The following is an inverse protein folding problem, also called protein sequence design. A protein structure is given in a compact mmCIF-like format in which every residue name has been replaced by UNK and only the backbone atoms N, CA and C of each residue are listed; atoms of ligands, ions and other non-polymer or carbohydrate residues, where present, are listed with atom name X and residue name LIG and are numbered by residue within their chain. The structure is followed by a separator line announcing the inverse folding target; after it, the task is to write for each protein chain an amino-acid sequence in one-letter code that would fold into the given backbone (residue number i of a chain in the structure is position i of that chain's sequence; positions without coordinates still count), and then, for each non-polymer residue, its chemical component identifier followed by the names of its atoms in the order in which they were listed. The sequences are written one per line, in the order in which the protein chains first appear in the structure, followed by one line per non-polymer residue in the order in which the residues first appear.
data_IF_011745214647
#
_entry.id   IF_011745214647
#
_cell.length_a   1.000
_cell.length_b   1.000
_cell.length_c   1.000
_cell.angle_alpha   90.00
_cell.angle_beta   90.00
_cell.angle_gamma   90.00
#
_symmetry.space_group_name_H-M   'P 1'
#
loop_
_entity.id
_entity.type
_entity.pdbx_description
1 polymer ?
#
# COMPACT_ATOMS: atom_id res chain seq x y z
N UNK A 1 -5.95 -6.67 17.46
CA UNK A 1 -4.57 -6.62 16.65
C UNK A 1 -4.64 -8.03 16.28
N UNK A 2 -3.36 -7.72 14.93
CA UNK A 2 -3.56 -8.98 14.56
C UNK A 2 -2.95 -10.28 15.41
N UNK A 3 -3.78 -11.17 15.92
CA UNK A 3 -3.27 -12.02 16.77
C UNK A 3 -1.92 -13.25 16.26
N UNK A 4 -2.06 -13.34 15.09
CA UNK A 4 -1.05 -14.04 14.06
C UNK A 4 0.10 -13.08 13.69
N UNK A 5 0.20 -11.80 13.82
CA UNK A 5 1.23 -11.07 13.54
C UNK A 5 1.69 -11.00 11.61
N UNK A 6 0.98 -11.19 10.87
CA UNK A 6 1.15 -11.05 9.81
C UNK A 6 1.01 -10.12 8.86
N UNK A 7 0.19 -8.98 9.72
CA UNK A 7 0.13 -7.49 9.14
C UNK A 7 1.44 -6.65 8.80
N UNK A 8 1.72 -5.95 8.31
CA UNK A 8 2.74 -5.25 8.13
C UNK A 8 2.47 -3.75 7.44
N UNK A 9 2.57 -2.53 7.79
CA UNK A 9 2.48 -1.17 7.44
C UNK A 9 4.06 -0.84 7.45
N UNK A 10 3.31 0.59 6.83
CA UNK A 10 4.77 1.33 5.96
C UNK A 10 4.30 2.94 6.36
N UNK A 11 5.44 3.92 6.13
CA UNK A 11 5.14 4.71 6.00
C UNK A 11 4.12 6.03 5.10
N UNK A 12 3.81 5.30 3.92
CA UNK A 12 2.65 5.81 3.09
C UNK A 12 1.46 5.65 3.68
N UNK A 13 1.42 4.05 3.98
CA UNK A 13 0.21 3.60 5.14
C UNK A 13 -0.33 4.43 6.38
N UNK A 14 0.88 4.80 6.85
CA UNK A 14 0.43 5.86 8.08
C UNK A 14 0.27 6.87 8.12
N UNK A 15 0.58 7.63 6.61
CA UNK A 15 0.11 9.16 6.36
C UNK A 15 -1.10 8.98 5.92
N UNK A 16 -1.84 7.80 5.20
CA UNK A 16 -2.68 8.18 4.45
C UNK A 16 -4.18 7.71 5.40
N UNK A 17 -3.60 6.58 6.36
CA UNK A 17 -4.34 6.49 7.66
C UNK A 17 -4.76 7.72 8.76
N UNK A 18 -3.30 8.48 8.65
CA UNK A 18 -3.38 9.65 9.89
C UNK A 18 -3.96 11.07 8.83
N UNK A 19 -4.16 11.14 7.49
CA UNK A 19 -4.98 11.73 6.98
C UNK A 19 -6.71 12.18 7.39
N UNK A 20 -7.09 10.43 7.52
CA UNK A 20 -8.66 10.43 8.21
C UNK A 20 -8.62 10.58 9.23
N UNK A 21 -8.04 11.67 10.02
CA UNK A 21 -8.44 11.31 11.80
C UNK A 21 -8.69 13.03 11.75
N UNK A 22 -9.79 12.96 12.58
CA UNK A 22 -10.58 14.19 13.01
C UNK A 22 -10.09 14.81 14.12
N UNK A 23 -9.26 14.53 14.84
CA UNK A 23 -8.81 15.19 15.71
C UNK A 23 -7.38 14.48 16.03
N UNK A 24 -6.56 15.59 16.98
CA UNK A 24 -5.62 14.89 17.65
C UNK A 24 -5.25 14.02 18.09
N UNK A 25 -6.28 13.55 19.03
CA UNK A 25 -6.46 12.26 19.93
C UNK A 25 -6.31 11.30 19.16
N UNK A 26 -7.19 10.87 18.05
CA UNK A 26 -7.84 9.92 17.00
C UNK A 26 -6.48 9.74 16.60
N UNK A 27 -5.73 10.86 16.24
CA UNK A 27 -3.93 10.64 15.12
C UNK A 27 -3.35 10.01 16.41
N UNK A 28 -2.98 10.37 17.45
CA UNK A 28 -2.34 9.65 18.24
C UNK A 28 -2.74 7.98 18.56
N UNK A 29 -3.98 7.95 18.48
CA UNK A 29 -4.55 6.22 18.65
C UNK A 29 -4.32 5.91 17.63
N UNK A 30 -4.22 6.50 16.46
CA UNK A 30 -4.10 5.61 15.53
C UNK A 30 -2.51 5.18 15.09
N UNK A 31 -1.91 6.05 15.66
CA UNK A 31 -0.31 5.75 15.61
C UNK A 31 0.17 4.45 17.00
N UNK A 32 -0.59 4.88 17.76
CA UNK A 32 -0.58 3.97 18.63
C UNK A 32 -1.01 2.40 18.66
N UNK A 33 -2.15 2.29 17.61
CA UNK A 33 -2.53 1.27 17.10
C UNK A 33 -1.78 0.54 16.27
N UNK A 34 -1.32 1.05 15.25
CA UNK A 34 -0.05 1.12 13.88
C UNK A 34 1.12 0.17 14.23
N UNK A 35 1.47 0.95 15.59
CA UNK A 35 2.63 0.11 15.76
C UNK A 35 2.75 -1.34 16.44
N UNK A 36 1.57 -1.79 16.47
CA UNK A 36 1.07 -3.42 16.65
C UNK A 36 1.12 -4.29 15.36
N UNK A 37 1.75 -3.58 14.26
CA UNK A 37 1.92 -4.24 13.02
C UNK A 37 3.83 -3.92 12.88
N UNK A 38 4.07 -4.81 11.98
CA UNK A 38 5.24 -4.95 11.34
C UNK A 38 5.65 -3.97 10.91
N UNK A 39 7.04 -3.25 10.41
CA UNK A 39 7.19 -2.07 9.90
C UNK A 39 7.89 -2.53 8.35
N UNK A 40 7.85 -2.68 7.67
CA UNK A 40 8.76 -3.04 6.56
C UNK A 40 9.63 -2.08 5.89
N UNK A 41 10.80 -1.30 6.03
CA UNK A 41 11.84 -0.71 5.53
C UNK A 41 11.88 -0.03 3.72
N UNK A 42 11.53 0.75 4.47
CA UNK A 42 11.63 1.48 2.83
C UNK A 42 13.28 2.33 1.88
N UNK A 43 14.36 1.61 1.50
CA UNK A 43 15.58 2.51 1.34
C UNK A 43 15.06 2.89 -0.13
N UNK A 44 15.94 3.73 -0.88
CA UNK A 44 15.53 4.23 -1.76
C UNK A 44 15.66 3.59 -3.38
N UNK A 45 15.98 2.01 -3.95
CA UNK A 45 15.51 1.34 -4.70
C UNK A 45 13.94 0.86 -4.87
N UNK A 46 13.02 1.17 -4.00
CA UNK A 46 11.71 1.73 -3.85
C UNK A 46 10.66 2.37 -4.63
N UNK A 47 11.71 3.60 -4.27
CA UNK A 47 10.97 4.62 -5.46
C UNK A 47 11.92 4.69 -7.18
N UNK A 48 13.08 4.38 -7.09
CA UNK A 48 13.55 4.00 -8.59
C UNK A 48 12.11 2.58 -8.77
N UNK A 49 11.94 1.73 -8.31
CA UNK A 49 11.12 0.72 -8.33
C UNK A 49 9.31 1.13 -8.54
N UNK A 50 9.49 1.69 -8.06
CA UNK A 50 7.92 2.95 -8.16
C UNK A 50 7.72 3.49 -9.30
N UNK A 51 8.73 4.73 -9.56
CA UNK A 51 9.10 5.04 -11.09
C UNK A 51 9.13 4.22 -12.77
N UNK A 52 9.67 2.96 -12.11
CA UNK A 52 9.52 2.57 -13.18
C UNK A 52 8.33 1.87 -13.92
N UNK A 53 7.62 1.08 -12.29
CA UNK A 53 6.20 0.52 -12.24
C UNK A 53 5.21 1.77 -13.21
N UNK A 54 5.97 3.23 -12.94
CA UNK A 54 4.83 4.51 -13.53
C UNK A 54 5.11 4.61 -14.65
N UNK A 55 6.27 4.43 -15.16
CA UNK A 55 6.92 4.83 -16.68
C UNK A 55 5.95 3.21 -17.56
N UNK A 56 5.62 2.14 -17.00
CA UNK A 56 5.13 1.14 -17.54
C UNK A 56 3.56 1.05 -17.72
N UNK A 57 2.86 1.77 -16.89
CA UNK A 57 1.66 2.13 -16.34
C UNK A 57 1.86 3.25 -17.54
N UNK A 58 2.57 4.29 -17.63
CA UNK A 58 2.27 5.29 -18.74
C UNK A 58 2.18 5.08 -20.44
N UNK A 59 2.71 4.04 -20.53
CA UNK A 59 2.78 3.55 -21.60
C UNK A 59 1.78 2.19 -22.04
N UNK A 60 0.55 2.07 -21.17
CA UNK A 60 -0.30 1.19 -20.82
C UNK A 60 -1.40 2.20 -21.16
N UNK A 61 -1.02 3.65 -20.46
CA UNK A 61 -1.92 4.50 -20.69
C UNK A 61 -3.00 4.44 -19.43
N UNK A 62 -2.54 3.60 -18.08
CA UNK A 62 -2.92 4.15 -17.43
C UNK A 62 -2.66 4.92 -15.70
N UNK A 63 -1.07 5.29 -15.95
CA UNK A 63 -0.58 6.20 -15.14
C UNK A 63 -0.65 6.91 -13.97
N UNK A 64 -2.43 7.67 -14.70
CA UNK A 64 -3.15 8.61 -14.16
C UNK A 64 -4.21 7.93 -13.22
N UNK A 65 -4.18 6.70 -13.29
CA UNK A 65 -5.33 6.00 -11.91
C UNK A 65 -4.32 6.02 -10.61
N UNK A 66 -2.86 5.31 -10.85
CA UNK A 66 -2.07 5.24 -9.77
C UNK A 66 -1.74 6.56 -8.88
N UNK A 67 -2.04 6.21 -7.48
CA UNK A 67 -1.50 7.34 -6.85
C UNK A 67 -0.13 6.56 -6.35
N UNK A 68 0.77 8.20 -6.08
CA UNK A 68 2.19 7.48 -5.70
C UNK A 68 2.01 6.54 -4.22
N UNK A 69 0.97 6.95 -3.56
CA UNK A 69 1.17 6.04 -2.28
C UNK A 69 0.72 4.28 -2.90
N UNK A 70 0.25 3.64 -3.38
CA UNK A 70 0.09 2.64 -4.07
C UNK A 70 0.92 2.44 -4.96
N UNK A 71 1.80 3.07 -5.63
CA UNK A 71 2.82 2.55 -6.04
C UNK A 71 3.94 2.46 -5.15
N UNK A 72 4.57 3.08 -3.93
CA UNK A 72 5.39 3.08 -2.84
C UNK A 72 5.21 1.66 -2.07
N UNK A 73 3.68 1.21 -1.99
CA UNK A 73 2.87 0.40 -1.09
C UNK A 73 3.06 -1.01 -1.81
N UNK A 74 3.23 -0.72 -3.76
CA UNK A 74 3.28 -1.92 -4.24
C UNK A 74 4.63 -2.49 -4.08
N UNK A 75 5.80 -1.24 -4.30
CA UNK A 75 7.41 -1.21 -4.50
C UNK A 75 7.63 -2.30 -3.18
N UNK A 76 7.32 -1.60 -2.54
CA UNK A 76 7.55 -2.10 -1.11
C UNK A 76 6.99 -3.39 -0.71
N UNK A 77 5.82 -3.79 -1.40
CA UNK A 77 5.62 -5.00 -0.76
C UNK A 77 6.20 -6.42 -1.92
N UNK A 78 6.78 -5.83 -3.30
CA UNK A 78 6.86 -6.73 -4.19
C UNK A 78 8.39 -7.01 -3.40
N UNK A 79 9.55 -5.67 -2.93
CA UNK A 79 10.83 -6.04 -2.42
C UNK A 79 10.86 -6.92 -1.23
N UNK A 80 9.89 -6.85 -0.21
CA UNK A 80 9.61 -7.70 0.73
C UNK A 80 9.51 -9.26 0.69
N UNK A 81 8.93 -9.64 -0.45
CA UNK A 81 8.06 -10.59 -1.05
C UNK A 81 6.90 -10.78 -0.30
N UNK A 82 6.02 -9.42 0.07
CA UNK A 82 4.67 -9.45 0.67
C UNK A 82 3.97 -9.29 0.09
N UNK A 83 2.33 -9.88 0.05
CA UNK A 83 1.35 -9.99 -0.69
C UNK A 83 0.74 -8.15 0.15
N UNK A 84 0.54 -7.46 -0.91
CA UNK A 84 -0.59 -6.73 -0.45
C UNK A 84 -2.24 -6.86 -0.38
N UNK A 85 -2.47 -6.37 0.49
CA UNK A 85 -4.08 -6.45 0.97
C UNK A 85 -4.24 -5.23 0.97
N UNK A 86 -5.73 -5.22 0.09
CA UNK A 86 -6.13 -4.39 -0.44
C UNK A 86 -7.76 -3.89 -0.83
N UNK A 87 -8.17 -2.71 -0.74
CA UNK A 87 -9.74 -2.80 -1.02
C UNK A 87 -9.76 -1.19 -2.47
N UNK A 88 -8.52 -1.98 -3.00
CA UNK A 88 -8.48 -0.65 -4.34
C UNK A 88 -8.27 -1.50 -5.48
N UNK A 89 -8.80 -0.80 -6.77
CA UNK A 89 -8.57 -1.60 -8.02
C UNK A 89 -7.33 -0.96 -8.77
N UNK A 90 -6.36 -0.10 -7.92
CA UNK A 90 -5.40 0.16 -8.35
C UNK A 90 -4.42 -0.51 -8.46
N UNK A 91 -4.49 -1.42 -7.51
CA UNK A 91 -3.45 -2.48 -7.07
C UNK A 91 -3.61 -3.86 -8.22
N UNK A 92 -4.72 -4.35 -9.06
CA UNK A 92 -4.75 -4.66 -9.63
C UNK A 92 -3.83 -4.22 -11.52
N UNK A 93 -4.58 -3.01 -11.21
CA UNK A 93 -3.91 -2.28 -12.74
C UNK A 93 -2.12 -2.57 -11.96
N UNK A 94 -1.46 -2.28 -10.90
CA UNK A 94 0.18 -2.15 -10.60
C UNK A 94 0.49 -3.98 -10.84
N UNK A 95 -0.59 -4.88 -9.89
CA UNK A 95 -0.40 -6.37 -10.39
C UNK A 95 -0.34 -6.90 -11.83
N UNK A 96 -1.04 -6.19 -12.78
CA UNK A 96 -1.10 -6.94 -14.04
C UNK A 96 0.42 -6.09 -14.69
N UNK A 97 0.96 -5.26 -14.38
CA UNK A 97 2.43 -4.81 -14.59
C UNK A 97 3.73 -5.32 -13.57
N UNK A 98 3.04 -5.34 -12.71
CA UNK A 98 4.88 -6.43 -11.77
C UNK A 98 4.86 -8.10 -11.80
N UNK A 99 3.52 -8.65 -11.70
CA UNK A 99 2.99 -9.99 -11.16
C UNK A 99 3.20 -10.25 -9.73
N UNK A 100 3.49 -9.35 -9.22
CA UNK A 100 3.38 -9.39 -7.78
C UNK A 100 2.20 -9.66 -7.09
N UNK A 101 2.38 -10.29 -5.98
CA UNK A 101 1.02 -11.06 -5.35
C UNK A 101 0.54 -9.77 -4.19
N UNK A 102 -0.95 -10.20 -4.82
CA UNK A 102 -2.05 -9.03 -4.24
C UNK A 102 -3.33 -9.67 -3.94
N UNK A 103 -4.15 -9.15 -2.76
CA UNK A 103 -5.78 -9.98 -2.28
C UNK A 103 -6.23 -9.06 -2.00
N UNK A 104 -7.69 -8.97 -2.55
CA UNK A 104 -8.84 -8.26 -2.02
C UNK A 104 -9.00 -8.61 -0.45
N UNK A 105 -9.33 -7.81 0.62
CA UNK A 105 -9.89 -7.63 2.07
C UNK A 105 -10.82 -8.63 1.92
N UNK A 106 -12.17 -8.20 1.17
CA UNK A 106 -13.55 -8.56 0.60
C UNK A 106 -13.70 -8.59 -1.09
N UNK A 107 -14.42 -9.39 -1.55
CA UNK A 107 -14.94 -9.50 -2.71
C UNK A 107 -15.41 -7.98 -2.94
N UNK A 108 -14.24 -7.63 -4.43
CA UNK A 108 -14.83 -6.21 -4.94
C UNK A 108 -16.25 -6.07 -5.04
N UNK A 109 -16.51 -4.81 -4.47
CA UNK A 109 -17.85 -3.88 -4.57
C UNK A 109 -18.76 -4.34 -3.60
N UNK A 110 -18.47 -5.38 -2.39
CA UNK A 110 -19.04 -5.53 -1.38
C UNK A 110 -18.33 -4.92 0.22
N UNK A 111 -18.01 -4.13 -0.02
CA UNK A 111 -17.37 -2.57 1.09
C UNK A 111 -17.46 -1.89 0.56
N UNK A 112 -17.75 -0.70 1.56
CA UNK A 112 -17.54 0.93 1.25
C UNK A 112 -16.16 1.46 1.83
#
# INVERSE_FOLDING_TARGET
MSDRGLLAVRGAIEIEVLHSARSAKEAQRIRWLLRGFDWLPMPDDIWDRAIDVQVKALHKGSHRALSMADLLIAATAERHGATVLHYDGDFDLITAITGQPTTWVAPAGTAD
#
